data_IF_774006888016
#
_entry.id   IF_774006888016
#
_cell.length_a   1.000
_cell.length_b   1.000
_cell.length_c   1.000
_cell.angle_alpha   90.00
_cell.angle_beta   90.00
_cell.angle_gamma   90.00
#
_symmetry.space_group_name_H-M   'P 1'
#
loop_
_entity.id
_entity.type
_entity.pdbx_description
1 polymer ?
#
# COMPACT_ATOMS: atom_id res chain seq x y z
N UNK A 1 17.84 -21.53 -13.79
CA UNK A 1 17.07 -21.39 -12.03
C UNK A 1 15.40 -20.76 -12.34
N UNK A 2 14.92 -20.14 -13.55
CA UNK A 2 13.77 -20.35 -13.43
C UNK A 2 13.04 -20.93 -14.48
N UNK A 3 13.27 -21.70 -15.18
CA UNK A 3 12.81 -22.77 -16.12
C UNK A 3 11.60 -24.25 -15.64
N UNK A 4 11.30 -23.99 -14.74
CA UNK A 4 10.79 -25.24 -13.71
C UNK A 4 9.53 -24.49 -12.70
N UNK A 5 9.23 -22.65 -12.81
CA UNK A 5 8.12 -22.05 -12.19
C UNK A 5 7.60 -21.42 -13.06
N UNK A 6 6.10 -21.19 -13.01
CA UNK A 6 4.99 -20.58 -13.33
C UNK A 6 5.26 -19.54 -14.10
N UNK A 7 4.98 -19.17 -14.81
CA UNK A 7 5.57 -17.76 -15.81
C UNK A 7 4.44 -16.60 -15.09
N UNK A 8 3.98 -16.73 -14.16
CA UNK A 8 3.26 -15.57 -13.57
C UNK A 8 3.77 -15.61 -11.56
N UNK A 9 5.07 -16.08 -11.67
CA UNK A 9 5.79 -15.97 -10.58
C UNK A 9 6.80 -15.05 -10.70
N UNK A 10 7.29 -14.26 -11.98
CA UNK A 10 7.83 -13.27 -11.88
C UNK A 10 7.07 -12.12 -11.98
N UNK A 11 6.27 -11.84 -12.72
CA UNK A 11 5.51 -11.17 -12.78
C UNK A 11 5.54 -10.37 -11.20
N UNK A 12 4.47 -11.53 -10.58
CA UNK A 12 4.46 -11.67 -8.60
C UNK A 12 5.66 -11.11 -7.97
N UNK A 13 6.50 -12.08 -8.19
CA UNK A 13 7.67 -11.18 -7.69
C UNK A 13 8.53 -9.67 -7.88
N UNK A 14 8.03 -9.19 -9.09
CA UNK A 14 8.46 -7.83 -8.84
C UNK A 14 7.86 -7.38 -8.52
N UNK A 15 6.37 -7.62 -8.78
CA UNK A 15 5.00 -6.49 -8.14
C UNK A 15 5.29 -6.71 -6.71
N UNK A 16 5.56 -7.37 -5.93
CA UNK A 16 5.34 -7.56 -4.84
C UNK A 16 7.07 -6.84 -4.00
N UNK A 17 8.35 -7.08 -4.98
CA UNK A 17 9.16 -6.19 -4.46
C UNK A 17 8.98 -4.63 -4.85
N UNK A 18 8.35 -4.58 -5.71
CA UNK A 18 7.78 -2.88 -5.74
C UNK A 18 6.81 -1.99 -4.66
N UNK A 19 6.38 -2.85 -4.59
CA UNK A 19 5.11 -2.86 -3.32
C UNK A 19 6.26 -2.60 -2.44
N UNK A 20 7.15 -3.24 -1.74
CA UNK A 20 7.51 -3.57 -0.12
C UNK A 20 8.42 -2.55 -0.25
N UNK A 21 9.17 -2.07 -1.55
CA UNK A 21 9.95 -0.68 -1.74
C UNK A 21 9.45 0.69 -1.62
N UNK A 22 8.26 0.27 -1.69
CA UNK A 22 6.87 1.54 -1.79
C UNK A 22 6.83 1.91 -0.22
N UNK A 23 6.28 1.11 0.30
CA UNK A 23 6.02 0.43 1.67
C UNK A 23 6.73 0.94 2.67
N UNK A 24 8.04 0.34 2.76
CA UNK A 24 9.26 0.91 3.03
C UNK A 24 9.62 1.68 3.43
N UNK A 25 9.70 2.57 2.25
CA UNK A 25 10.41 3.84 1.82
C UNK A 25 9.42 4.94 2.79
N UNK A 26 8.21 4.93 2.41
CA UNK A 26 7.25 5.77 2.75
C UNK A 26 7.13 5.34 4.95
N UNK A 27 7.29 4.20 5.36
CA UNK A 27 7.32 4.15 6.57
C UNK A 27 8.72 4.88 7.27
N UNK A 28 10.13 4.57 6.26
CA UNK A 28 11.17 5.40 6.33
C UNK A 28 11.00 6.48 7.07
N UNK A 29 10.15 7.51 5.86
CA UNK A 29 10.35 9.04 6.03
C UNK A 29 8.82 9.60 6.33
N UNK A 30 7.99 9.03 6.45
CA UNK A 30 6.67 9.61 7.00
C UNK A 30 6.81 10.42 8.09
N UNK A 31 7.12 10.20 9.48
CA UNK A 31 7.05 10.97 10.28
C UNK A 31 7.91 12.59 10.05
N UNK A 32 9.33 12.19 9.36
CA UNK A 32 9.84 13.12 9.13
C UNK A 32 9.10 14.23 7.91
N UNK A 33 8.43 14.05 7.35
CA UNK A 33 8.44 14.27 6.41
C UNK A 33 6.25 15.16 7.00
N UNK A 34 5.46 14.14 7.54
CA UNK A 34 4.83 15.10 8.45
C UNK A 34 5.41 16.42 9.18
N UNK A 35 6.27 16.25 10.11
CA UNK A 35 7.18 17.10 10.85
C UNK A 35 7.44 18.70 10.17
N UNK A 36 8.31 17.82 9.38
CA UNK A 36 9.04 19.53 8.01
C UNK A 36 7.90 19.82 7.63
N UNK A 37 6.95 18.88 6.71
CA UNK A 37 5.86 19.81 6.06
C UNK A 37 4.65 20.61 6.74
N UNK A 38 4.17 20.35 7.99
CA UNK A 38 3.27 20.63 8.21
C UNK A 38 3.46 20.92 10.10
N UNK A 39 4.83 20.98 10.34
CA UNK A 39 5.21 21.99 11.91
C UNK A 39 4.74 20.88 12.75
N UNK A 40 4.12 19.34 12.68
CA UNK A 40 3.97 18.78 13.73
C UNK A 40 4.92 18.25 14.39
N UNK A 41 4.01 18.06 16.04
CA UNK A 41 5.38 17.54 16.85
C UNK A 41 5.08 16.36 16.75
N UNK A 42 6.31 15.31 17.64
CA UNK A 42 7.13 14.14 17.03
C UNK A 42 5.64 13.02 17.62
N UNK A 43 4.98 13.33 18.54
CA UNK A 43 3.86 12.97 19.19
C UNK A 43 3.00 12.94 18.26
N UNK A 44 2.32 14.05 17.53
CA UNK A 44 1.20 13.94 17.27
C UNK A 44 1.03 13.14 15.70
N UNK A 45 2.84 13.37 15.07
CA UNK A 45 3.28 12.31 13.95
C UNK A 45 3.09 11.51 13.91
N UNK A 46 3.62 10.79 15.43
CA UNK A 46 3.83 9.22 15.56
C UNK A 46 2.46 8.64 15.42
N UNK A 47 1.13 9.78 15.79
CA UNK A 47 -0.16 8.82 16.10
C UNK A 47 -0.19 8.35 14.66
N UNK A 48 -0.27 9.82 13.70
CA UNK A 48 -0.54 9.57 12.44
C UNK A 48 -0.26 8.43 11.64
N UNK A 49 1.55 8.17 12.15
CA UNK A 49 1.76 7.15 11.51
C UNK A 49 1.38 5.66 12.31
N UNK A 50 1.29 5.33 13.50
CA UNK A 50 0.29 4.58 13.99
C UNK A 50 -0.92 4.20 13.36
N UNK A 51 -1.57 4.89 13.71
CA UNK A 51 -2.52 4.51 12.62
C UNK A 51 -3.28 4.60 11.62
N UNK A 52 -2.04 5.07 10.70
CA UNK A 52 -1.85 4.03 9.16
C UNK A 52 -1.49 3.15 9.48
N UNK A 53 0.06 2.72 10.17
CA UNK A 53 0.23 1.56 10.53
C UNK A 53 -0.71 0.17 10.79
N UNK A 54 -1.79 0.65 11.83
CA UNK A 54 -3.01 -0.40 12.01
C UNK A 54 -3.66 -0.85 11.24
N UNK A 55 -4.23 0.60 10.27
CA UNK A 55 -4.97 0.70 9.25
C UNK A 55 -4.73 -0.57 8.21
N UNK A 56 -3.16 -0.37 7.72
CA UNK A 56 -2.97 -1.51 6.76
C UNK A 56 -3.56 -3.14 7.23
N UNK A 57 -2.76 -3.46 8.78
CA UNK A 57 -3.34 -4.36 9.21
C UNK A 57 -4.50 -5.08 9.05
N UNK A 58 -5.79 -4.06 9.46
CA UNK A 58 -6.96 -3.71 9.45
C UNK A 58 -7.66 -4.19 8.23
N UNK A 59 -7.34 -3.83 7.02
CA UNK A 59 -7.85 -3.18 6.13
C UNK A 59 -7.11 -4.74 5.02
N UNK A 60 -5.86 -4.96 5.23
CA UNK A 60 -5.56 -6.52 4.45
C UNK A 60 -6.53 -7.56 5.18
N UNK A 61 -7.26 -7.88 6.18
CA UNK A 61 -8.24 -8.78 6.23
C UNK A 61 -9.47 -8.36 5.55
N UNK A 62 -9.90 -7.24 5.70
CA UNK A 62 -11.25 -6.76 4.70
C UNK A 62 -11.26 -6.41 3.62
N UNK A 63 -9.68 -7.01 2.77
CA UNK A 63 -9.55 -7.23 1.16
C UNK A 63 -9.03 -8.43 1.28
N UNK A 64 -9.13 -9.70 2.26
CA UNK A 64 -8.95 -10.98 1.83
C UNK A 64 -10.74 -11.07 1.66
N UNK A 65 -11.56 -10.86 2.38
CA UNK A 65 -12.85 -10.46 2.48
C UNK A 65 -13.28 -10.75 1.23
N UNK A 66 -13.16 -9.43 0.77
CA UNK A 66 -13.22 -8.85 -0.95
C UNK A 66 -12.90 -10.03 -1.97
N UNK A 67 -11.61 -10.26 -1.37
CA UNK A 67 -11.17 -11.11 -2.74
C UNK A 67 -11.93 -12.80 -2.99
N UNK A 68 -11.84 -13.36 -1.75
CA UNK A 68 -12.69 -14.70 -1.57
C UNK A 68 -14.31 -14.30 -1.98
N UNK A 69 -14.72 -13.62 -1.50
CA UNK A 69 -16.59 -13.22 -1.93
C UNK A 69 -16.42 -12.79 -3.36
N UNK A 70 -15.55 -12.20 -4.16
CA UNK A 70 -15.23 -11.99 -5.61
C UNK A 70 -14.57 -13.09 -6.31
N UNK A 71 -13.92 -14.35 -5.51
CA UNK A 71 -12.54 -15.07 -6.64
C UNK A 71 -12.22 -14.41 -7.48
N UNK A 72 -11.93 -13.51 -7.87
CA UNK A 72 -11.29 -12.42 -8.74
C UNK A 72 -9.75 -11.70 -7.64
N UNK A 73 -8.98 -12.87 -7.34
CA UNK A 73 -7.66 -12.36 -6.88
C UNK A 73 -6.80 -11.46 -7.83
N UNK A 74 -6.70 -11.87 -9.28
CA UNK A 74 -5.79 -10.72 -9.91
C UNK A 74 -6.30 -9.85 -10.18
N UNK A 75 -7.65 -9.49 -10.14
CA UNK A 75 -8.78 -8.08 -10.00
C UNK A 75 -8.49 -7.12 -8.63
N UNK A 76 -8.48 -7.76 -7.90
CA UNK A 76 -8.33 -7.51 -6.59
C UNK A 76 -7.06 -6.89 -5.90
N UNK A 77 -6.00 -7.72 -6.85
CA UNK A 77 -4.62 -7.15 -6.53
C UNK A 77 -4.26 -5.65 -7.59
N UNK A 78 -5.32 -5.91 -9.12
CA UNK A 78 -4.80 -4.74 -10.25
C UNK A 78 -5.23 -3.82 -9.20
N UNK A 79 -6.71 -3.66 -8.45
CA UNK A 79 -7.06 -2.80 -7.78
C UNK A 79 -6.61 -1.89 -6.81
N UNK A 80 -5.87 -2.91 -6.23
CA UNK A 80 -4.99 -2.82 -5.05
C UNK A 80 -3.76 -1.84 -5.57
N UNK A 81 -2.95 -2.33 -6.24
CA UNK A 81 -1.97 -1.41 -7.11
C UNK A 81 -2.38 -0.23 -7.58
N UNK A 82 -3.55 -0.22 -8.35
CA UNK A 82 -3.92 1.31 -8.46
C UNK A 82 -4.01 2.21 -7.60
N UNK A 83 -4.84 1.69 -6.24
CA UNK A 83 -4.97 2.63 -5.26
C UNK A 83 -3.59 3.24 -4.63
N UNK A 84 -2.79 1.77 -4.26
CA UNK A 84 -1.47 2.79 -3.78
C UNK A 84 -1.15 3.72 -4.78
N UNK A 85 -1.00 3.99 -5.97
CA UNK A 85 -0.13 4.55 -7.20
C UNK A 85 -1.25 5.95 -6.84
N UNK A 86 -2.26 5.85 -6.76
CA UNK A 86 -3.12 6.88 -6.68
C UNK A 86 -2.88 7.82 -5.27
N UNK A 87 -2.76 7.01 -4.43
CA UNK A 87 -2.15 7.25 -2.73
C UNK A 87 -0.66 7.80 -2.74
N UNK A 88 0.13 7.73 -3.75
CA UNK A 88 1.41 8.26 -3.83
C UNK A 88 1.83 9.61 -4.62
N UNK A 89 0.86 9.26 -5.80
CA UNK A 89 0.48 10.68 -6.41
C UNK A 89 0.03 11.67 -5.76
N UNK A 90 -1.30 11.38 -4.74
CA UNK A 90 -1.77 12.85 -3.73
C UNK A 90 -0.58 13.00 -2.85
N UNK A 91 0.35 12.14 -2.30
CA UNK A 91 1.22 12.50 -1.72
C UNK A 91 2.53 13.53 -2.31
N UNK A 92 2.36 13.01 -3.52
CA UNK A 92 3.66 13.64 -4.37
C UNK A 92 3.18 15.05 -4.61
N UNK A 93 2.05 15.74 -4.77
CA UNK A 93 1.52 16.91 -5.01
C UNK A 93 2.79 17.55 -4.59
N UNK A 94 3.14 19.11 -5.41
CA UNK A 94 4.20 19.77 -4.86
C UNK A 94 3.33 20.52 -4.37
N UNK A 95 3.56 21.28 -2.73
CA UNK A 95 2.48 22.46 -2.01
C UNK A 95 4.16 23.03 -1.22
N UNK A 96 3.59 24.62 -1.26
CA UNK A 96 5.24 25.26 -0.38
C UNK A 96 5.10 24.71 1.14
N UNK A 97 6.28 24.63 1.13
CA UNK A 97 7.02 24.44 2.19
C UNK A 97 7.82 25.54 3.23
N UNK A 98 7.01 26.44 4.48
CA UNK A 98 5.77 25.75 5.29
C UNK A 98 4.36 25.73 4.41
N UNK A 99 2.95 24.69 4.41
CA UNK A 99 2.17 25.14 4.13
C UNK A 99 1.14 25.80 4.95
N UNK A 100 0.68 27.13 3.61
CA UNK A 100 0.06 28.08 4.44
C UNK A 100 -1.58 27.76 5.10
N UNK A 101 -2.38 26.61 4.92
CA UNK A 101 -3.35 25.94 4.93
C UNK A 101 -3.22 24.42 5.49
N UNK A 102 -2.73 24.71 6.61
CA UNK A 102 -2.51 23.06 7.40
C UNK A 102 -3.29 22.27 7.09
N UNK A 103 -4.48 22.59 7.85
CA UNK A 103 -5.89 22.12 7.53
C UNK A 103 -6.17 21.17 6.49
N UNK A 104 -6.43 21.76 5.41
CA UNK A 104 -6.64 21.55 4.36
C UNK A 104 -5.65 20.25 3.64
N UNK A 105 -4.68 20.47 3.85
CA UNK A 105 -3.27 19.83 3.00
C UNK A 105 -3.30 18.39 3.76
N UNK A 106 -3.56 18.49 5.43
CA UNK A 106 -3.25 17.70 6.08
C UNK A 106 -4.28 16.25 5.90
N UNK A 107 -5.65 16.72 5.86
CA UNK A 107 -6.40 15.96 5.25
C UNK A 107 -6.40 15.29 4.05
N UNK A 108 -6.07 15.97 3.20
CA UNK A 108 -5.83 15.47 1.70
C UNK A 108 -4.48 14.11 2.01
N UNK A 109 -3.34 14.62 2.75
CA UNK A 109 -2.55 13.47 3.16
C UNK A 109 -3.12 12.43 3.65
N UNK A 110 -4.01 12.56 5.01
CA UNK A 110 -4.62 11.95 5.43
C UNK A 110 -5.48 10.49 4.43
N UNK A 111 -6.35 11.15 3.71
CA UNK A 111 -7.14 10.44 2.50
C UNK A 111 -5.77 9.50 1.37
N UNK A 112 -4.81 10.14 0.89
CA UNK A 112 -3.63 9.36 0.25
C UNK A 112 -3.04 8.61 1.12
N UNK A 113 -2.75 8.93 2.67
CA UNK A 113 -2.45 7.58 3.47
C UNK A 113 -3.43 6.59 3.07
N UNK A 114 -4.61 6.60 3.72
CA UNK A 114 -6.16 5.91 4.05
C UNK A 114 -5.85 5.02 2.61
N UNK A 115 -5.92 5.80 1.34
CA UNK A 115 -5.78 5.13 0.13
C UNK A 115 -4.98 3.75 -0.01
N UNK A 116 -3.45 4.36 0.35
CA UNK A 116 -2.34 3.53 0.51
C UNK A 116 -2.53 2.25 1.15
N UNK A 117 -3.15 2.77 2.59
CA UNK A 117 -3.47 1.37 2.97
C UNK A 117 -4.31 0.48 2.79
N UNK A 118 -5.57 0.79 2.53
CA UNK A 118 -6.46 0.02 1.37
C UNK A 118 -5.60 -0.70 0.66
N UNK A 119 -5.01 -0.11 -0.40
CA UNK A 119 -4.40 -0.62 -1.48
C UNK A 119 -3.56 -1.63 -1.39
N UNK A 120 -2.92 -1.66 -0.32
CA UNK A 120 -1.76 -2.31 0.57
C UNK A 120 -2.63 -3.69 1.03
N UNK A 121 -4.14 -2.97 2.08
CA UNK A 121 -4.49 -4.45 2.47
C UNK A 121 -5.37 -5.05 0.90
N UNK A 122 -5.99 -4.17 0.30
CA UNK A 122 -6.30 -5.56 -1.56
C UNK A 122 -4.95 -6.41 -2.15
N UNK A 123 -3.97 -5.64 -1.19
CA UNK A 123 -2.95 -6.50 -2.47
C UNK A 123 -1.93 -7.65 -1.47
N UNK A 124 -1.70 -7.50 -0.30
CA UNK A 124 -0.65 -8.01 0.60
C UNK A 124 -1.20 -9.66 0.47
N UNK A 125 -2.40 -9.55 1.29
CA UNK A 125 -2.96 -11.48 1.65
C UNK A 125 -3.06 -11.63 0.06
N UNK A 126 -3.77 -11.12 -0.92
CA UNK A 126 -3.85 -11.89 -2.05
C UNK A 126 -3.04 -12.51 -2.97
N UNK A 127 -2.07 -11.59 -3.00
CA UNK A 127 -0.70 -12.14 -4.01
C UNK A 127 -0.45 -13.55 -3.33
N UNK A 128 -0.30 -13.56 -2.35
CA UNK A 128 0.16 -15.06 -2.09
C UNK A 128 -0.61 -16.10 -1.99
N UNK A 129 -1.87 -15.99 -1.70
CA UNK A 129 -3.02 -16.57 -2.36
C UNK A 129 -2.86 -16.46 -3.60
N UNK A 130 -2.63 -16.36 -4.79
CA UNK A 130 -2.08 -15.94 -5.82
C UNK A 130 -1.27 -16.71 -6.45
N UNK A 131 -0.33 -16.63 -5.82
CA UNK A 131 1.09 -17.52 -5.82
C UNK A 131 1.02 -18.86 -5.56
N UNK A 132 0.49 -19.16 -4.07
CA UNK A 132 -0.13 -20.78 -4.09
C UNK A 132 -0.61 -21.34 -4.93
N UNK A 133 -1.59 -20.70 -5.87
CA UNK A 133 -2.59 -21.24 -6.89
C UNK A 133 -2.09 -21.18 -8.21
N UNK A 134 -0.50 -20.67 -8.21
CA UNK A 134 0.08 -21.15 -9.47
C UNK A 134 0.83 -22.36 -9.16
N UNK A 135 0.90 -22.92 -8.13
CA UNK A 135 1.63 -24.33 -7.79
C UNK A 135 0.55 -25.19 -7.93
N UNK A 136 -0.74 -25.12 -7.80
CA UNK A 136 -1.98 -25.93 -7.52
C UNK A 136 -1.86 -27.36 -8.53
N UNK A 137 -1.34 -26.77 -10.35
CA UNK A 137 -1.41 -27.86 -11.18
C UNK A 137 -0.14 -28.66 -10.83
N UNK A 138 -0.62 -29.88 -10.72
CA UNK A 138 0.82 -31.28 -10.96
C UNK A 138 2.01 -31.21 -11.66
N UNK A 139 1.76 -30.28 -12.64
CA UNK A 139 3.13 -29.95 -13.83
C UNK A 139 4.36 -29.21 -12.93
N UNK A 140 4.31 -28.28 -11.67
CA UNK A 140 4.59 -27.81 -11.03
C UNK A 140 5.15 -28.28 -9.25
#
# INVERSE_FOLDING_TARGET
MFKKHPQGLIAAALTNMGERFGFYTMMAILVLFLQAKFGLKGTDAGLIYSVFYFSIYILAFIGGLIADKTRNYKGTIFTGIILMAVGYLVLAVPSPTPVSDTMFFLTISCIGLFLIAFGNGLFKGNLQALVGQLYDNEKY
#
